data_IF_504406465673
#
_entry.id   IF_504406465673
#
_cell.length_a   1.000
_cell.length_b   1.000
_cell.length_c   1.000
_cell.angle_alpha   90.00
_cell.angle_beta   90.00
_cell.angle_gamma   90.00
#
_symmetry.space_group_name_H-M   'P 1'
#
loop_
_entity.id
_entity.type
_entity.pdbx_description
1 polymer ?
#
# COMPACT_ATOMS: atom_id res chain seq x y z
N UNK A 1 21.97 -6.99 -6.97
CA UNK A 1 21.26 -6.09 -7.51
C UNK A 1 20.45 -4.57 -7.46
N UNK A 2 20.04 -3.95 -8.57
CA UNK A 2 19.72 -2.56 -7.91
C UNK A 2 17.85 -2.86 -7.87
N UNK A 3 17.09 -2.86 -6.21
CA UNK A 3 15.54 -3.08 -6.60
C UNK A 3 15.47 -2.05 -6.61
N UNK A 4 13.97 -1.51 -7.06
CA UNK A 4 13.21 -0.23 -6.70
C UNK A 4 12.03 -0.91 -6.52
N UNK A 5 11.37 -0.28 -5.20
CA UNK A 5 9.90 -0.01 -4.34
C UNK A 5 9.43 1.37 -4.70
N UNK A 6 8.11 1.36 -5.01
CA UNK A 6 6.92 2.80 -5.09
C UNK A 6 6.01 2.23 -3.70
N UNK A 7 6.46 3.20 -3.00
CA UNK A 7 5.13 3.33 -2.03
C UNK A 7 4.15 4.86 -2.21
N UNK A 8 3.01 3.79 -2.62
CA UNK A 8 1.86 5.25 -3.48
C UNK A 8 0.73 5.61 -1.70
N UNK A 9 0.81 5.01 -1.22
CA UNK A 9 -0.15 5.11 -0.01
C UNK A 9 0.47 4.79 1.34
N UNK A 10 -0.35 5.16 2.64
CA UNK A 10 -0.10 4.89 4.01
C UNK A 10 0.28 3.38 4.36
N UNK A 11 -0.39 2.79 3.85
CA UNK A 11 0.30 1.48 3.82
C UNK A 11 1.23 0.41 3.40
N UNK A 12 1.53 1.03 2.10
CA UNK A 12 2.72 0.73 1.35
C UNK A 12 3.61 0.68 1.89
N UNK A 13 4.42 1.48 2.95
CA UNK A 13 5.45 1.27 3.69
C UNK A 13 5.82 -0.03 4.49
N UNK A 14 4.57 -0.36 4.87
CA UNK A 14 4.04 -1.22 6.47
C UNK A 14 4.33 -2.88 5.42
N UNK A 15 3.91 -2.55 4.49
CA UNK A 15 3.10 -3.85 3.61
C UNK A 15 5.14 -4.37 2.89
N UNK A 16 5.31 -3.20 2.37
CA UNK A 16 6.80 -3.45 1.32
C UNK A 16 8.52 -3.52 2.77
N UNK A 17 8.25 -2.74 3.79
CA UNK A 17 8.91 -2.53 4.30
C UNK A 17 9.97 -3.21 4.74
N UNK A 18 9.81 -5.01 5.57
CA UNK A 18 9.91 -6.35 5.41
C UNK A 18 10.75 -6.82 4.32
N UNK A 19 10.46 -6.82 3.23
CA UNK A 19 10.39 -6.61 1.28
C UNK A 19 12.01 -6.19 1.81
N UNK A 20 11.74 -4.80 1.49
CA UNK A 20 12.94 -4.29 1.40
C UNK A 20 14.41 -4.56 2.32
N UNK A 21 14.14 -4.29 3.74
CA UNK A 21 14.88 -5.10 4.91
C UNK A 21 15.46 -6.38 4.12
N UNK A 22 14.59 -7.26 3.52
CA UNK A 22 15.59 -8.71 3.35
C UNK A 22 16.67 -8.34 1.79
N UNK A 23 16.01 -7.69 1.09
CA UNK A 23 16.35 -6.87 -0.05
C UNK A 23 17.79 -6.80 0.63
N UNK A 24 18.08 -5.92 1.60
CA UNK A 24 19.13 -4.72 2.31
C UNK A 24 19.95 -5.84 2.55
N UNK A 25 19.33 -6.90 3.68
CA UNK A 25 20.25 -7.86 4.53
C UNK A 25 20.85 -8.53 3.79
N UNK A 26 20.48 -9.19 2.12
CA UNK A 26 21.26 -9.52 1.13
C UNK A 26 22.40 -8.81 0.08
N UNK A 27 22.56 -7.90 0.85
CA UNK A 27 23.50 -6.94 -0.19
C UNK A 27 22.80 -5.98 -1.11
N UNK A 28 21.84 -6.00 -1.66
CA UNK A 28 21.32 -5.74 -2.62
C UNK A 28 21.09 -4.18 -2.51
N UNK A 29 21.30 -3.01 -3.82
CA UNK A 29 20.94 -1.86 -3.51
C UNK A 29 19.38 -1.45 -3.82
N UNK A 30 18.86 -1.25 -2.97
CA UNK A 30 17.40 -1.02 -2.65
C UNK A 30 17.32 1.23 -3.30
N UNK A 31 16.42 1.13 -4.04
CA UNK A 31 15.54 2.67 -4.61
C UNK A 31 14.18 2.65 -4.14
N UNK A 32 13.61 3.27 -3.00
CA UNK A 32 12.97 3.73 -2.36
C UNK A 32 12.25 5.18 -3.30
N UNK A 33 11.05 5.05 -4.17
CA UNK A 33 9.93 6.25 -4.55
C UNK A 33 8.70 6.63 -3.54
N UNK A 34 8.22 7.22 -3.67
CA UNK A 34 7.11 7.53 -2.82
C UNK A 34 6.15 8.92 -3.47
N UNK A 35 5.03 8.65 -3.12
CA UNK A 35 4.70 10.20 -3.83
C UNK A 35 3.71 11.14 -2.19
N UNK A 36 3.86 12.33 -2.43
CA UNK A 36 3.27 12.94 -1.41
C UNK A 36 2.21 12.61 -1.32
N UNK A 37 1.19 11.94 -0.13
CA UNK A 37 0.16 11.35 0.07
C UNK A 37 -0.07 10.58 1.13
N UNK A 38 -1.53 11.45 1.68
CA UNK A 38 -1.28 10.80 3.57
C UNK A 38 -0.49 11.01 4.41
N UNK A 39 -0.33 9.93 5.05
CA UNK A 39 0.59 9.54 6.11
C UNK A 39 1.98 9.10 5.27
N UNK A 40 2.23 8.63 4.11
CA UNK A 40 3.22 7.89 3.55
C UNK A 40 4.10 7.85 4.14
N UNK A 41 4.94 9.32 3.97
CA UNK A 41 5.85 9.77 4.22
C UNK A 41 6.62 9.71 5.96
N UNK A 42 5.35 10.01 6.50
CA UNK A 42 5.77 10.13 8.01
C UNK A 42 5.65 8.70 8.35
N UNK A 43 5.17 7.37 7.83
CA UNK A 43 5.52 6.08 8.07
C UNK A 43 6.51 5.99 7.64
N UNK A 44 7.02 6.30 6.32
CA UNK A 44 8.49 6.00 5.85
C UNK A 44 9.65 6.05 7.04
N UNK A 45 9.69 7.37 7.09
CA UNK A 45 10.53 8.34 8.56
C UNK A 45 11.03 7.28 9.65
N UNK A 46 9.53 7.05 10.40
CA UNK A 46 9.34 6.15 11.67
C UNK A 46 9.68 4.81 11.55
N UNK A 47 9.73 4.08 10.09
CA UNK A 47 10.36 2.76 9.82
C UNK A 47 12.06 3.05 9.28
N UNK A 48 12.69 4.29 9.50
CA UNK A 48 13.76 4.44 8.87
C UNK A 48 13.85 3.95 7.35
N UNK A 49 13.09 4.40 6.54
CA UNK A 49 13.62 3.50 5.44
C UNK A 49 13.69 5.06 4.31
N UNK A 50 15.06 4.90 3.69
CA UNK A 50 15.45 6.36 3.00
C UNK A 50 14.26 6.25 1.64
N UNK A 51 14.15 7.30 1.12
CA UNK A 51 12.76 7.28 0.33
C UNK A 51 13.44 8.87 -0.46
N UNK A 52 12.81 8.77 -2.27
CA UNK A 52 12.85 9.60 -3.08
C UNK A 52 10.94 10.28 -3.02
N UNK A 53 10.94 11.31 -2.80
CA UNK A 53 9.73 11.93 -3.41
C UNK A 53 9.58 12.23 -4.57
N UNK A 54 8.23 11.82 -5.15
CA UNK A 54 8.31 11.84 -7.06
C UNK A 54 6.69 11.87 -7.13
N UNK A 55 6.64 13.33 -7.32
CA UNK A 55 4.95 13.82 -7.85
C UNK A 55 3.85 14.01 -5.51
N UNK A 56 3.02 14.09 -6.52
CA UNK A 56 2.14 14.56 -5.09
C UNK A 56 0.26 13.69 -5.74
N UNK A 57 -0.20 13.39 -4.97
CA UNK A 57 -1.74 12.77 -5.03
C UNK A 57 -2.46 13.78 -6.22
N UNK A 58 -3.19 13.62 -6.88
CA UNK A 58 -3.70 14.16 -8.53
C UNK A 58 -5.21 14.58 -8.03
N UNK A 59 -6.06 14.47 -6.54
CA UNK A 59 -7.08 15.24 -6.27
C UNK A 59 -8.12 13.94 -6.32
N UNK A 60 -9.37 14.42 -6.34
CA UNK A 60 -10.33 13.49 -6.32
C UNK A 60 -10.90 13.55 -7.75
N UNK A 61 -10.30 14.41 -8.64
CA UNK A 61 -11.24 14.51 -10.28
C UNK A 61 -10.30 13.75 -10.65
N UNK A 62 -10.93 12.92 -12.20
CA UNK A 62 -10.62 11.88 -12.99
C UNK A 62 -9.58 12.90 -13.54
N UNK A 63 -9.66 13.73 -14.20
CA UNK A 63 -8.52 14.20 -15.24
C UNK A 63 -7.35 14.72 -14.17
N UNK A 64 -7.66 15.22 -12.76
CA UNK A 64 -6.43 15.19 -11.92
C UNK A 64 -5.31 14.37 -12.04
N UNK A 65 -6.19 13.20 -11.76
CA UNK A 65 -5.65 11.81 -11.45
C UNK A 65 -5.09 10.88 -12.94
N UNK A 66 -5.09 11.59 -14.03
CA UNK A 66 -4.72 11.31 -15.52
C UNK A 66 -3.45 12.22 -15.45
N UNK A 67 -3.45 14.00 -15.17
CA UNK A 67 -2.19 14.30 -15.03
C UNK A 67 -1.15 13.87 -14.53
N UNK A 68 -1.96 13.46 -13.28
CA UNK A 68 -0.69 13.79 -11.91
C UNK A 68 0.06 11.98 -12.15
N UNK A 69 -0.89 11.37 -13.13
CA UNK A 69 0.07 9.92 -13.45
C UNK A 69 0.79 10.16 -14.57
N UNK A 70 0.20 10.64 -15.96
CA UNK A 70 1.71 11.32 -16.88
C UNK A 70 2.84 12.11 -16.45
N UNK A 71 2.79 13.04 -15.56
CA UNK A 71 3.49 14.03 -14.98
C UNK A 71 4.68 13.12 -14.00
N UNK A 72 3.81 12.08 -12.64
CA UNK A 72 4.72 11.80 -12.38
C UNK A 72 5.21 10.26 -12.86
N UNK A 73 4.85 9.69 -13.59
CA UNK A 73 5.15 8.56 -14.46
C UNK A 73 6.36 9.10 -15.56
N UNK A 74 6.54 10.46 -15.90
CA UNK A 74 7.78 11.11 -16.58
C UNK A 74 8.60 11.46 -16.18
N UNK A 75 8.98 11.58 -14.37
CA UNK A 75 9.20 12.08 -13.39
C UNK A 75 9.86 10.37 -13.33
N UNK A 76 9.36 9.38 -12.79
CA UNK A 76 9.66 8.27 -12.67
C UNK A 76 10.79 7.51 -13.73
N UNK A 77 9.85 7.64 -15.06
CA UNK A 77 11.19 7.35 -16.19
C UNK A 77 12.09 7.72 -16.29
N UNK A 78 12.71 9.29 -15.92
CA UNK A 78 13.86 9.82 -15.65
C UNK A 78 14.81 9.30 -15.01
N UNK A 79 13.74 8.44 -13.86
CA UNK A 79 14.84 8.19 -12.20
C UNK A 79 15.81 6.73 -12.75
N UNK A 80 14.32 5.84 -13.49
CA UNK A 80 14.89 4.57 -13.85
C UNK A 80 15.78 4.88 -14.93
N UNK A 81 15.92 5.74 -15.82
CA UNK A 81 16.83 5.66 -17.11
C UNK A 81 18.42 5.99 -16.37
N UNK A 82 18.26 6.66 -15.07
CA UNK A 82 19.72 7.17 -14.48
C UNK A 82 19.76 5.79 -13.45
N UNK A 83 19.21 5.15 -12.55
CA UNK A 83 19.47 4.47 -11.95
C UNK A 83 19.61 2.75 -12.51
N UNK A 84 19.07 2.62 -13.39
CA UNK A 84 18.57 1.46 -14.01
C UNK A 84 18.19 0.02 -13.21
N UNK A 85 17.06 0.45 -12.49
CA UNK A 85 17.16 -1.03 -11.29
C UNK A 85 16.97 -2.17 -11.87
N UNK A 86 17.04 -3.87 -11.71
CA UNK A 86 16.98 -4.66 -12.03
C UNK A 86 15.43 -5.47 -12.03
N UNK A 87 14.68 -4.86 -10.55
CA UNK A 87 13.92 -5.05 -10.63
C UNK A 87 13.10 -4.18 -10.24
N UNK A 88 11.94 -4.00 -9.99
CA UNK A 88 10.83 -3.19 -9.26
C UNK A 88 9.35 -3.58 -9.03
N UNK A 89 9.52 -3.00 -7.58
CA UNK A 89 8.37 -3.83 -6.56
C UNK A 89 7.46 -2.57 -5.80
N UNK A 90 6.09 -2.93 -6.33
CA UNK A 90 5.23 -2.23 -6.06
C UNK A 90 3.82 -2.50 -5.34
N UNK A 91 2.79 -2.09 -4.41
CA UNK A 91 1.60 -2.55 -3.82
C UNK A 91 0.42 -1.66 -4.90
N UNK A 92 0.71 -2.43 -6.12
CA UNK A 92 -0.46 -1.20 -6.57
C UNK A 92 -0.08 -0.38 -7.61
N UNK A 93 1.09 0.39 -7.71
CA UNK A 93 1.37 1.34 -8.22
C UNK A 93 1.58 0.86 -9.79
N UNK A 94 0.82 1.66 -10.55
CA UNK A 94 0.52 2.05 -12.06
C UNK A 94 1.22 2.49 -12.42
N UNK A 95 1.83 4.07 -12.25
CA UNK A 95 3.39 4.36 -12.57
C UNK A 95 4.55 3.36 -12.88
N UNK A 96 4.80 2.92 -11.61
CA UNK A 96 5.91 1.62 -11.67
C UNK A 96 5.96 0.70 -12.91
N UNK A 97 4.30 0.25 -13.01
CA UNK A 97 4.54 -0.82 -14.05
C UNK A 97 4.47 -0.19 -15.38
N UNK A 98 4.00 1.00 -15.66
CA UNK A 98 4.43 1.39 -16.76
C UNK A 98 5.86 2.36 -17.39
N UNK A 99 6.27 2.33 -16.23
CA UNK A 99 8.04 2.67 -15.80
C UNK A 99 8.72 1.97 -16.52
N UNK A 100 8.26 0.47 -16.16
CA UNK A 100 8.57 -1.05 -16.15
C UNK A 100 8.38 -1.25 -17.37
N UNK A 101 7.56 -1.49 -18.05
CA UNK A 101 7.11 -1.43 -19.10
C UNK A 101 8.51 -0.79 -20.42
N UNK A 102 8.48 -0.02 -20.40
CA UNK A 102 9.09 1.18 -20.89
C UNK A 102 10.26 0.80 -21.11
N UNK A 103 10.96 0.66 -19.81
CA UNK A 103 12.27 -0.14 -19.90
C UNK A 103 12.75 -1.25 -19.49
N UNK A 104 11.81 -2.23 -20.08
CA UNK A 104 11.70 -3.58 -19.80
C UNK A 104 12.33 -4.14 -18.37
N UNK A 105 11.93 -2.86 -17.66
CA UNK A 105 12.17 -3.89 -15.72
C UNK A 105 11.37 -4.74 -15.39
N UNK A 106 11.75 -6.06 -14.88
CA UNK A 106 10.78 -7.27 -14.55
C UNK A 106 10.47 -6.32 -13.29
N UNK A 107 8.78 -6.74 -13.31
CA UNK A 107 8.52 -6.32 -12.10
C UNK A 107 7.17 -6.91 -11.36
N UNK A 108 7.21 -6.52 -10.09
CA UNK A 108 6.16 -7.49 -9.66
C UNK A 108 4.99 -6.66 -8.78
N UNK A 109 3.73 -7.41 -8.50
CA UNK A 109 2.53 -5.77 -7.90
C UNK A 109 1.90 -6.76 -6.72
N UNK A 110 2.48 -6.32 -5.78
CA UNK A 110 1.66 -6.98 -4.23
C UNK A 110 0.08 -6.38 -4.08
N UNK A 111 -0.61 -7.39 -3.59
CA UNK A 111 -2.06 -6.56 -3.51
C UNK A 111 -3.05 -7.76 -2.85
N UNK A 112 -3.54 -6.64 -1.88
CA UNK A 112 -4.26 -7.89 -1.10
C UNK A 112 -6.39 -7.57 -1.32
N UNK A 113 -6.89 -7.03 -2.58
CA UNK A 113 -7.71 -6.89 -2.41
C UNK A 113 -8.44 -7.41 -4.20
N UNK A 114 -9.33 -7.89 -4.42
CA UNK A 114 -9.72 -8.79 -5.84
C UNK A 114 -10.54 -7.88 -6.86
N UNK A 115 -11.28 -6.87 -6.03
CA UNK A 115 -12.21 -5.75 -6.65
C UNK A 115 -11.13 -4.67 -6.97
N UNK A 116 -10.25 -4.90 -7.33
CA UNK A 116 -9.22 -3.63 -8.20
C UNK A 116 -9.96 -3.00 -9.46
N UNK A 117 -9.80 -1.74 -9.07
CA UNK A 117 -10.31 -0.57 -10.06
C UNK A 117 -9.90 -0.67 -11.62
N UNK A 118 -9.73 0.26 -12.43
CA UNK A 118 -9.34 -0.76 -13.86
C UNK A 118 -7.61 -0.10 -13.81
N UNK A 119 -7.18 1.22 -13.59
CA UNK A 119 -5.90 1.43 -13.21
C UNK A 119 -5.37 0.44 -12.55
N UNK A 120 -5.33 -0.33 -11.57
CA UNK A 120 -4.84 -1.57 -11.11
C UNK A 120 -4.81 -3.07 -11.90
N UNK A 121 -6.12 -2.88 -13.05
CA UNK A 121 -5.67 -4.18 -13.63
C UNK A 121 -4.66 -3.87 -14.76
N UNK A 122 -4.44 -2.11 -14.94
CA UNK A 122 -3.48 -2.77 -16.31
C UNK A 122 -1.87 -2.52 -15.39
N UNK A 123 -1.92 -2.25 -14.54
CA UNK A 123 -0.65 -2.73 -13.42
C UNK A 123 -0.42 -4.26 -13.12
N UNK A 124 -1.40 -5.05 -13.48
CA UNK A 124 -1.50 -6.82 -13.01
C UNK A 124 -1.67 -7.56 -14.47
N UNK A 125 -1.84 -6.58 -15.43
CA UNK A 125 -1.40 -7.05 -16.96
C UNK A 125 -0.39 -6.61 -17.49
N UNK A 126 0.68 -5.53 -16.77
CA UNK A 126 1.89 -5.44 -17.15
C UNK A 126 2.80 -5.83 -16.12
N UNK A 127 2.62 -5.58 -14.73
CA UNK A 127 3.51 -6.48 -13.92
C UNK A 127 3.79 -7.83 -14.98
N UNK A 128 4.82 -8.87 -13.99
CA UNK A 128 5.13 -10.17 -14.39
C UNK A 128 4.84 -11.20 -13.21
N UNK A 129 5.03 -10.65 -12.02
CA UNK A 129 4.55 -11.19 -10.98
C UNK A 129 3.48 -10.37 -10.65
N UNK A 130 2.11 -11.13 -9.97
CA UNK A 130 0.66 -10.60 -8.86
C UNK A 130 1.27 -11.57 -7.95
N UNK A 131 1.25 -10.86 -6.55
CA UNK A 131 1.48 -11.84 -5.58
C UNK A 131 0.70 -11.01 -4.78
N UNK A 132 -0.46 -12.31 -4.27
CA UNK A 132 -1.50 -12.00 -3.24
C UNK A 132 -1.92 -12.99 -2.01
N UNK A 133 -2.57 -12.76 -1.27
CA UNK A 133 -3.37 -13.77 -0.55
C UNK A 133 -3.51 -14.99 -0.90
N UNK A 134 -3.77 -16.11 -0.27
CA UNK A 134 -4.37 -17.41 -0.75
C UNK A 134 -5.97 -17.60 -0.63
N UNK A 135 -6.16 -16.59 0.23
CA UNK A 135 -7.37 -16.01 0.30
C UNK A 135 -8.32 -15.69 -0.67
N UNK A 136 -7.19 -15.54 -1.90
CA UNK A 136 -8.03 -14.59 -2.95
C UNK A 136 -8.50 -15.64 -4.08
N UNK A 137 -9.46 -16.12 -4.48
CA UNK A 137 -9.52 -17.13 -5.48
C UNK A 137 -8.99 -16.76 -6.67
N UNK A 138 -7.78 -17.72 -7.54
CA UNK A 138 -7.34 -17.90 -8.62
C UNK A 138 -8.00 -16.45 -9.82
N UNK A 139 -9.42 -17.08 -9.80
CA UNK A 139 -9.88 -16.96 -10.59
C UNK A 139 -10.87 -15.70 -11.10
N UNK A 140 -10.68 -14.97 -9.72
CA UNK A 140 -11.34 -13.35 -9.44
C UNK A 140 -9.85 -12.58 -9.88
N UNK A 141 -8.55 -12.94 -9.75
CA UNK A 141 -7.68 -12.36 -10.26
C UNK A 141 -7.03 -12.75 -11.69
N UNK A 142 -7.57 -14.09 -12.42
CA UNK A 142 -7.58 -14.34 -13.58
C UNK A 142 -8.44 -12.97 -14.29
N UNK A 143 -9.72 -12.69 -13.80
CA UNK A 143 -10.54 -11.44 -14.57
C UNK A 143 -9.91 -10.03 -14.48
N UNK A 144 -9.21 -9.99 -13.48
CA UNK A 144 -7.86 -8.46 -13.51
C UNK A 144 -6.89 -8.57 -14.53
N UNK A 145 -6.18 -9.64 -14.70
CA UNK A 145 -5.13 -9.82 -15.93
C UNK A 145 -3.96 -10.94 -15.08
N UNK A 146 -3.86 -10.96 -14.04
CA UNK A 146 -2.88 -11.94 -12.68
C UNK A 146 -3.42 -13.61 -12.69
N UNK A 147 -3.16 -14.08 -14.36
CA UNK A 147 -3.29 -15.65 -14.49
C UNK A 147 -2.10 -16.38 -14.46
N UNK A 148 -2.34 -17.86 -14.48
CA UNK A 148 -1.31 -18.29 -14.55
C UNK A 148 0.31 -18.68 -13.98
N UNK A 149 0.94 -18.29 -14.49
CA UNK A 149 2.45 -18.53 -13.82
C UNK A 149 2.63 -17.04 -13.29
N UNK A 150 1.50 -15.89 -13.93
CA UNK A 150 2.15 -14.44 -13.42
C UNK A 150 1.43 -14.51 -12.03
N UNK A 151 0.21 -15.48 -11.82
CA UNK A 151 -0.14 -15.21 -10.66
C UNK A 151 0.78 -15.80 -9.30
N UNK A 152 1.44 -15.25 -7.91
CA UNK A 152 1.64 -16.00 -6.98
C UNK A 152 0.78 -16.08 -5.69
N UNK A 153 0.43 -16.76 -4.88
CA UNK A 153 -0.19 -16.99 -3.57
C UNK A 153 0.59 -17.06 -2.50
N UNK A 154 0.78 -16.19 -1.79
CA UNK A 154 1.23 -16.67 -0.51
C UNK A 154 0.11 -16.90 0.97
N UNK A 155 0.45 -18.03 1.45
CA UNK A 155 -0.27 -18.27 2.98
C UNK A 155 -0.51 -17.05 3.51
N UNK A 156 -2.00 -17.24 4.45
CA UNK A 156 -1.97 -15.93 4.97
C UNK A 156 -2.60 -14.42 4.32
N UNK A 157 -2.47 -13.34 5.51
CA UNK A 157 -2.76 -11.96 5.27
C UNK A 157 -1.22 -11.62 5.62
N UNK A 158 -1.28 -10.05 4.37
CA UNK A 158 -0.17 -9.28 4.55
C UNK A 158 0.09 -8.76 6.05
N UNK A 159 -0.81 -9.04 7.16
CA UNK A 159 -0.35 -8.31 8.31
C UNK A 159 0.11 -9.78 9.11
N UNK A 160 -0.03 -10.54 8.63
CA UNK A 160 0.94 -12.25 9.29
C UNK A 160 2.53 -11.97 8.83
N UNK A 161 2.82 -11.12 8.29
CA UNK A 161 4.33 -11.33 7.90
C UNK A 161 5.20 -10.12 8.08
N UNK A 162 3.78 -8.86 8.27
CA UNK A 162 4.42 -7.40 8.59
C UNK A 162 4.49 -7.24 10.09
N UNK A 163 3.50 -7.89 10.36
CA UNK A 163 3.37 -7.61 11.90
C UNK A 163 3.96 -9.01 12.87
N UNK A 164 4.46 -9.79 11.94
CA UNK A 164 5.22 -10.81 12.74
C UNK A 164 6.27 -10.83 13.71
N UNK A 165 6.96 -9.78 13.84
CA UNK A 165 8.25 -9.11 14.89
C UNK A 165 7.28 -7.98 15.93
N UNK A 166 5.92 -7.44 15.78
CA UNK A 166 5.71 -6.74 16.77
C UNK A 166 4.94 -6.71 17.86
N UNK A 167 6.10 -6.04 18.67
CA UNK A 167 5.59 -6.21 20.02
C UNK A 167 5.20 -5.16 20.81
N UNK A 168 3.97 -5.51 21.34
CA UNK A 168 2.47 -4.29 21.72
C UNK A 168 3.29 -3.65 22.99
N UNK A 169 3.48 -2.42 23.15
CA UNK A 169 3.21 -1.47 23.47
C UNK A 169 2.95 -0.76 24.99
N UNK A 170 2.60 -1.73 26.04
CA UNK A 170 1.07 -1.12 27.09
C UNK A 170 1.26 0.30 27.59
N UNK A 171 2.39 0.93 27.32
CA UNK A 171 2.45 2.33 27.71
C UNK A 171 1.74 3.29 27.03
N UNK A 172 1.47 2.95 25.23
CA UNK A 172 0.42 3.53 24.23
C UNK A 172 -0.82 3.78 24.90
N UNK A 173 -1.66 2.83 25.49
CA UNK A 173 -2.91 3.26 27.09
C UNK A 173 -2.48 4.49 28.01
N UNK A 174 -1.99 4.68 28.22
CA UNK A 174 -1.22 5.57 29.49
C UNK A 174 -1.70 6.87 28.84
N UNK A 175 -0.08 6.88 27.53
CA UNK A 175 0.49 8.25 26.64
C UNK A 175 -0.91 8.72 25.80
N UNK A 176 -1.89 7.44 25.73
CA UNK A 176 -3.48 8.47 25.07
C UNK A 176 -4.45 8.64 25.73
N UNK A 177 -4.21 8.64 27.48
CA UNK A 177 -4.78 9.00 28.91
C UNK A 177 -5.61 7.89 28.33
N UNK A 178 -5.94 6.59 28.17
CA UNK A 178 -7.18 6.16 28.24
C UNK A 178 -7.35 5.12 29.52
N UNK A 179 -8.39 4.94 29.89
CA UNK A 179 -8.71 3.93 30.79
C UNK A 179 -8.54 2.45 30.68
N UNK A 180 -7.73 1.64 31.59
CA UNK A 180 -7.48 0.26 31.05
C UNK A 180 -8.67 -0.50 31.55
N UNK A 181 -9.55 -0.39 32.74
CA UNK A 181 -10.34 -0.97 32.95
C UNK A 181 -11.61 -0.89 31.80
N UNK A 182 -12.23 0.16 30.87
CA UNK A 182 -12.74 0.42 30.14
C UNK A 182 -12.57 -0.36 28.85
N UNK A 183 -13.69 -1.18 28.35
CA UNK A 183 -13.23 -1.82 26.52
C UNK A 183 -13.12 -0.63 25.39
N UNK A 184 -11.84 -0.74 24.98
CA UNK A 184 -11.05 0.08 24.33
C UNK A 184 -11.65 -0.67 22.57
N UNK A 185 -12.76 0.27 21.93
CA UNK A 185 -13.06 0.57 20.85
C UNK A 185 -12.33 1.02 19.72
N UNK A 186 -11.68 0.50 18.81
CA UNK A 186 -10.57 1.28 17.63
C UNK A 186 -11.41 1.46 16.56
N UNK A 187 -12.41 2.67 16.11
CA UNK A 187 -12.86 3.41 14.97
C UNK A 187 -12.16 3.41 14.21
N UNK A 188 -12.35 3.37 12.80
CA UNK A 188 -12.08 3.73 11.43
C UNK A 188 -12.57 4.66 10.91
N UNK A 189 -13.01 6.39 10.77
CA UNK A 189 -14.05 6.59 9.77
C UNK A 189 -13.75 6.30 8.40
N UNK A 190 -14.71 5.85 7.50
CA UNK A 190 -15.36 5.84 6.01
C UNK A 190 -13.99 6.38 5.16
N UNK A 191 -13.90 5.94 4.06
CA UNK A 191 -12.72 6.32 3.44
C UNK A 191 -13.19 6.73 2.58
N UNK A 192 -13.80 8.12 2.35
CA UNK A 192 -14.54 9.16 1.78
C UNK A 192 -14.03 9.19 0.39
N UNK A 193 -12.59 9.08 0.07
CA UNK A 193 -12.03 9.69 -1.19
C UNK A 193 -11.89 7.98 -1.74
N UNK A 194 -12.32 7.35 -1.02
CA UNK A 194 -12.12 5.73 -2.19
C UNK A 194 -13.12 5.12 -3.08
N UNK A 195 -12.57 5.00 -4.20
CA UNK A 195 -13.47 4.44 -4.98
C UNK A 195 -14.51 3.55 -4.73
N UNK A 196 -14.29 2.92 -3.71
CA UNK A 196 -14.93 1.75 -3.06
C UNK A 196 -16.36 2.19 -2.21
N UNK A 197 -16.05 3.58 -1.38
CA UNK A 197 -16.65 4.02 -0.61
C UNK A 197 -18.30 4.09 -0.84
N UNK A 198 -19.03 3.97 0.09
CA UNK A 198 -20.21 3.93 -0.11
C UNK A 198 -21.02 4.14 1.23
N UNK A 199 -22.05 5.69 1.37
CA UNK A 199 -22.41 5.68 2.35
C UNK A 199 -23.19 5.19 3.82
N UNK A 200 -22.78 4.82 4.82
CA UNK A 200 -23.14 3.73 5.41
C UNK A 200 -23.87 5.04 6.53
N UNK A 201 -25.27 4.57 6.87
CA UNK A 201 -25.90 5.39 7.48
C UNK A 201 -25.88 5.41 9.38
N UNK A 202 -25.91 3.59 9.14
CA UNK A 202 -25.41 3.35 10.84
C UNK A 202 -23.81 3.50 10.86
N UNK A 203 -23.03 4.29 10.94
CA UNK A 203 -21.85 4.74 11.12
C UNK A 203 -22.17 5.71 12.37
N UNK A 204 -22.89 6.72 12.05
CA UNK A 204 -22.90 7.88 13.02
C UNK A 204 -23.74 7.12 14.04
N UNK A 205 -24.61 6.49 14.11
CA UNK A 205 -25.50 5.57 14.78
C UNK A 205 -24.44 5.02 15.84
N UNK A 206 -23.51 4.36 15.12
CA UNK A 206 -22.53 3.43 15.74
C UNK A 206 -21.81 4.37 16.84
N UNK A 207 -21.08 4.94 16.43
CA UNK A 207 -20.41 6.39 16.97
C UNK A 207 -21.20 6.49 18.48
N UNK A 208 -22.39 7.14 18.50
CA UNK A 208 -23.35 7.51 19.40
C UNK A 208 -23.11 6.49 20.12
N UNK A 209 -23.85 5.63 19.85
CA UNK A 209 -23.88 4.27 20.96
C UNK A 209 -22.27 4.11 21.63
N UNK A 210 -21.37 3.78 21.13
CA UNK A 210 -20.09 3.99 21.85
C UNK A 210 -19.84 4.95 22.62
N UNK A 211 -19.88 6.41 22.53
CA UNK A 211 -19.89 7.39 23.28
C UNK A 211 -20.73 7.44 24.36
N UNK A 212 -22.20 6.79 24.37
CA UNK A 212 -23.09 7.00 25.31
C UNK A 212 -22.85 5.36 26.24
N UNK A 213 -22.01 4.59 26.08
CA UNK A 213 -21.90 3.27 26.58
C UNK A 213 -21.29 3.03 27.81
N UNK A 214 -22.00 2.81 28.72
CA UNK A 214 -20.55 2.87 30.03
C UNK A 214 -19.39 1.74 29.93
N UNK A 215 -18.62 2.39 30.34
CA UNK A 215 -17.16 1.45 30.30
C UNK A 215 -16.76 1.31 28.90
N UNK A 216 -17.24 1.90 28.72
CA UNK A 216 -16.31 1.60 26.99
C UNK A 216 -15.51 3.31 26.60
N UNK A 217 -14.44 3.35 25.69
CA UNK A 217 -13.69 4.09 25.24
C UNK A 217 -13.50 4.16 24.32
N UNK A 218 -13.82 4.96 23.05
CA UNK A 218 -13.97 4.95 21.35
C UNK A 218 -12.81 5.55 21.06
N UNK A 219 -12.10 5.08 20.00
CA UNK A 219 -10.68 6.30 19.65
C UNK A 219 -10.43 5.62 18.05
#
# INVERSE_FOLDING_TARGET
MKVWFDCTAAAHPLVLGPVIDRFKARGDDVLVTTREYGQTIGILDRLGIEYTVVGAHGGGSKFGKGRALVSRSAKLAKLAWSSRPDLAIAHGSVDLALVSLIYNIPSAQLQDYEFAGLQRQVAFRIAQRVLVPDSIPPERMARVGAKGRKLVQYPGLKEDYYLAGFQPDPAVIAELGLDRENVLVVVRPPPETSEYHADNPLYEEVIQRLDSAPGVTAV
#
